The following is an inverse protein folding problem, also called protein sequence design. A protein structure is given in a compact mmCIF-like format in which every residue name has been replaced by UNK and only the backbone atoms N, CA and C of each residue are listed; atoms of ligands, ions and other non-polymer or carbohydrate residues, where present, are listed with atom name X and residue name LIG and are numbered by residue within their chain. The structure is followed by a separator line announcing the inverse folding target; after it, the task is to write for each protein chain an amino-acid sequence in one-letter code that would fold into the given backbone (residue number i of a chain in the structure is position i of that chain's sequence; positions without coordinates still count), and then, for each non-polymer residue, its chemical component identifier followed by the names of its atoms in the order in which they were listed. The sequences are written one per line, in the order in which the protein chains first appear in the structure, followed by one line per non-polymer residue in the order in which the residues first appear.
data_IF_387357581532
#
_entry.id   IF_387357581532
#
_cell.length_a   1.000
_cell.length_b   1.000
_cell.length_c   1.000
_cell.angle_alpha   90.00
_cell.angle_beta   90.00
_cell.angle_gamma   90.00
#
_symmetry.space_group_name_H-M   'P 1'
#
loop_
_entity.id
_entity.type
_entity.pdbx_description
1 polymer ?
#
# COMPACT_ATOMS: atom_id res chain seq x y z
N UNK A 1 1.04 9.72 8.20
CA UNK A 1 -0.20 9.78 9.27
C UNK A 1 -0.83 8.17 9.11
N UNK A 2 -1.11 7.21 10.07
CA UNK A 2 -1.53 6.30 10.03
C UNK A 2 -3.68 6.54 9.93
N UNK A 3 -4.00 5.54 8.98
CA UNK A 3 -5.67 5.77 9.45
C UNK A 3 -6.24 4.46 9.34
N UNK A 4 -7.48 4.17 10.20
CA UNK A 4 -8.33 2.81 10.02
C UNK A 4 -9.26 2.99 9.29
N UNK A 5 -9.12 2.18 8.14
CA UNK A 5 -10.09 2.19 6.85
C UNK A 5 -11.32 1.27 7.54
N UNK A 6 -11.67 0.38 8.45
CA UNK A 6 -12.60 -0.35 8.92
C UNK A 6 -12.04 -0.68 10.30
N UNK A 7 -13.43 -0.97 11.46
CA UNK A 7 -13.27 -1.04 12.20
C UNK A 7 -13.39 -0.31 13.48
N UNK A 8 -13.66 -0.37 14.99
CA UNK A 8 -13.15 0.92 16.02
C UNK A 8 -12.18 -0.09 16.79
N UNK A 9 -11.00 -0.15 16.58
CA UNK A 9 -9.61 -0.45 17.64
C UNK A 9 -10.01 0.20 18.85
N UNK A 10 -9.68 -0.52 19.82
CA UNK A 10 -9.24 0.32 20.92
C UNK A 10 -8.00 1.22 20.89
N UNK A 11 -8.04 1.99 22.06
CA UNK A 11 -6.30 3.16 21.71
C UNK A 11 -5.22 1.57 21.77
N UNK A 12 -5.34 1.16 23.02
CA UNK A 12 -4.53 -0.03 23.25
C UNK A 12 -3.88 -0.81 22.25
N UNK A 13 -5.09 -1.61 21.38
CA UNK A 13 -5.06 -2.32 19.80
C UNK A 13 -4.07 -1.23 19.10
N UNK A 14 -4.34 -0.13 18.90
CA UNK A 14 -3.67 0.52 18.13
C UNK A 14 -2.05 1.08 18.36
N UNK A 15 -2.03 0.71 19.67
CA UNK A 15 -0.50 1.33 20.00
C UNK A 15 0.04 0.48 19.88
N UNK A 16 -0.65 -0.93 20.18
CA UNK A 16 0.18 -2.37 20.02
C UNK A 16 0.75 -2.33 18.50
N UNK A 17 -0.27 -2.16 17.30
CA UNK A 17 -0.30 -2.78 16.14
C UNK A 17 1.13 -1.30 15.73
N UNK A 18 0.76 -0.09 16.04
CA UNK A 18 2.24 0.95 15.78
C UNK A 18 3.23 0.45 16.42
N UNK A 19 3.57 -0.17 17.80
CA UNK A 19 4.35 -0.81 18.53
C UNK A 19 5.06 -1.73 17.25
N UNK A 20 4.44 -2.57 17.09
CA UNK A 20 5.22 -3.89 15.99
C UNK A 20 5.92 -3.14 14.73
N UNK A 21 4.93 -2.30 13.53
CA UNK A 21 4.97 -1.81 12.45
C UNK A 21 6.31 -0.90 12.49
N UNK A 22 6.53 -0.20 13.96
CA UNK A 22 8.13 0.51 13.92
C UNK A 22 9.21 -0.39 14.29
N UNK A 23 8.91 -1.48 15.14
CA UNK A 23 9.78 -2.31 15.33
C UNK A 23 10.46 -3.11 14.25
N UNK A 24 9.26 -3.66 13.43
CA UNK A 24 9.56 -3.94 12.03
C UNK A 24 10.75 -3.08 11.23
N UNK A 25 10.15 -1.65 10.77
CA UNK A 25 10.50 -0.82 10.51
C UNK A 25 11.95 -0.76 10.69
N UNK A 26 12.52 -0.81 11.83
CA UNK A 26 13.55 -0.03 12.78
C UNK A 26 14.48 -1.76 12.32
N UNK A 27 14.12 -2.86 12.77
CA UNK A 27 14.88 -3.92 11.95
C UNK A 27 14.78 -3.86 10.88
N UNK A 28 14.19 -3.28 9.41
CA UNK A 28 14.34 -3.39 8.31
C UNK A 28 15.68 -2.08 8.26
N UNK A 29 15.92 -0.98 8.24
CA UNK A 29 16.68 0.18 8.40
C UNK A 29 17.88 -0.46 9.09
N UNK A 30 17.90 -1.62 9.98
CA UNK A 30 19.08 -2.04 10.86
C UNK A 30 20.01 -3.45 9.74
N UNK A 31 19.14 -3.34 9.35
CA UNK A 31 19.89 -4.34 8.40
C UNK A 31 20.69 -4.31 7.51
N UNK A 32 21.72 -4.88 7.50
CA UNK A 32 22.91 -4.60 6.50
C UNK A 32 22.57 -4.56 5.13
N UNK A 33 22.62 -3.60 4.32
CA UNK A 33 22.52 -3.77 2.72
C UNK A 33 23.43 -4.54 2.48
N UNK A 34 22.66 -6.09 1.96
CA UNK A 34 24.02 -7.37 1.27
C UNK A 34 24.38 -6.48 0.27
N UNK A 35 25.55 -5.64 0.16
CA UNK A 35 26.52 -5.41 -1.26
C UNK A 35 25.84 -4.47 -2.10
N UNK A 36 25.62 -3.25 -1.84
CA UNK A 36 25.33 -2.34 -2.80
C UNK A 36 24.17 -2.31 -4.06
N UNK A 37 23.55 -3.08 -3.88
CA UNK A 37 22.92 -3.35 -5.02
C UNK A 37 21.28 -2.61 -4.76
N UNK A 38 20.42 -1.57 -5.55
CA UNK A 38 19.58 -1.26 -5.59
C UNK A 38 18.53 -2.47 -5.20
N UNK A 39 17.93 -2.36 -3.71
CA UNK A 39 17.21 -3.36 -4.04
C UNK A 39 16.16 -3.78 -5.16
N UNK A 40 15.89 -5.02 -5.28
CA UNK A 40 14.41 -5.30 -6.10
C UNK A 40 13.20 -4.65 -6.24
N UNK A 41 12.62 -4.04 -6.97
CA UNK A 41 11.56 -3.32 -6.77
C UNK A 41 10.23 -4.85 -6.27
N UNK A 42 9.24 -4.41 -5.33
CA UNK A 42 8.56 -5.03 -4.89
C UNK A 42 8.05 -5.58 -6.13
N UNK A 43 8.20 -6.75 -6.62
CA UNK A 43 7.04 -7.54 -7.64
C UNK A 43 5.31 -7.26 -7.72
N UNK A 44 4.99 -6.05 -6.54
CA UNK A 44 3.87 -5.68 -6.71
C UNK A 44 3.90 -4.45 -7.26
N UNK A 45 5.08 -3.32 -7.29
CA UNK A 45 5.27 -2.29 -7.64
C UNK A 45 6.02 -2.56 -9.35
N UNK A 46 6.05 -3.81 -9.81
CA UNK A 46 6.83 -3.77 -11.32
C UNK A 46 6.48 -3.22 -11.79
N UNK A 47 7.05 -2.31 -12.47
CA UNK A 47 6.36 -1.88 -13.75
C UNK A 47 5.74 -2.88 -15.33
N UNK A 48 6.48 -3.77 -15.58
CA UNK A 48 6.41 -5.10 -16.49
C UNK A 48 4.97 -5.26 -16.46
N UNK A 49 4.70 -5.35 -15.00
CA UNK A 49 3.42 -5.80 -14.43
C UNK A 49 2.32 -5.21 -14.35
N UNK A 50 2.65 -3.64 -14.57
CA UNK A 50 1.43 -2.63 -14.26
C UNK A 50 1.16 -2.16 -15.77
N UNK A 51 2.32 -1.65 -16.55
CA UNK A 51 2.27 -1.60 -17.95
C UNK A 51 2.27 -2.33 -19.14
N UNK A 52 1.90 -3.63 -19.03
CA UNK A 52 1.14 -4.28 -20.27
C UNK A 52 -0.14 -4.66 -20.42
N UNK A 53 -0.68 -4.31 -19.71
CA UNK A 53 -2.18 -3.78 -19.91
C UNK A 53 -2.74 -2.97 -20.30
N UNK A 54 -3.15 -3.20 -21.53
CA UNK A 54 -3.86 -2.31 -22.43
C UNK A 54 -5.15 -1.76 -21.38
N UNK A 55 -5.39 -0.52 -20.67
CA UNK A 55 -6.23 -0.14 -20.39
C UNK A 55 -7.29 0.42 -21.39
N UNK A 56 -8.45 -0.25 -21.39
CA UNK A 56 -9.37 0.54 -22.41
C UNK A 56 -9.52 1.70 -22.24
N UNK A 57 -10.09 2.54 -22.93
CA UNK A 57 -10.34 3.69 -22.76
C UNK A 57 -11.73 4.09 -22.45
N UNK A 58 -12.17 4.19 -21.03
CA UNK A 58 -13.39 4.56 -20.48
C UNK A 58 -13.86 5.62 -21.95
N UNK A 59 -15.72 5.12 -22.19
CA UNK A 59 -16.30 6.23 -23.26
C UNK A 59 -17.15 7.11 -22.17
N UNK A 60 -17.75 8.00 -23.28
CA UNK A 60 -18.19 9.19 -22.24
C UNK A 60 -19.57 8.57 -21.48
N UNK A 61 -20.20 7.34 -21.41
CA UNK A 61 -21.12 6.24 -20.74
C UNK A 61 -20.36 5.73 -19.52
N UNK A 62 -19.08 5.56 -19.11
CA UNK A 62 -18.41 4.64 -18.45
C UNK A 62 -18.64 5.07 -17.15
N UNK A 63 -18.65 6.26 -16.76
CA UNK A 63 -19.23 6.95 -15.45
C UNK A 63 -20.36 7.65 -15.43
N UNK A 64 -21.51 7.18 -16.40
CA UNK A 64 -22.90 7.26 -16.19
C UNK A 64 -23.79 7.14 -14.92
N UNK A 65 -22.94 6.45 -13.95
CA UNK A 65 -23.69 5.43 -13.24
C UNK A 65 -22.95 5.52 -11.79
N UNK A 66 -22.45 6.64 -11.75
CA UNK A 66 -21.95 6.91 -9.88
C UNK A 66 -22.40 8.03 -9.12
N UNK A 67 -23.96 7.11 -9.07
CA UNK A 67 -24.57 7.80 -7.99
C UNK A 67 -24.44 7.07 -6.85
N UNK A 68 -24.03 7.32 -5.29
CA UNK A 68 -24.05 7.16 -4.27
C UNK A 68 -25.03 8.33 -3.45
N UNK A 69 -25.76 7.82 -3.24
CA UNK A 69 -26.46 8.42 -1.90
C UNK A 69 -25.92 8.26 -0.79
N UNK A 70 -25.48 8.99 0.01
CA UNK A 70 -24.75 9.29 1.73
C UNK A 70 -25.05 10.96 1.25
#
# INVERSE_FOLDING_TARGET
MIRVVRGNPTPEELAAALAVVRARAAAAASAPDAGGEPAAPDAWSEPSRIARVRTRRPGAASWSRTYWPS
#
